data_IF_165859364031
#
_entry.id   IF_165859364031
#
_cell.length_a   1.000
_cell.length_b   1.000
_cell.length_c   1.000
_cell.angle_alpha   90.00
_cell.angle_beta   90.00
_cell.angle_gamma   90.00
#
_symmetry.space_group_name_H-M   'P 1'
#
loop_
_entity.id
_entity.type
_entity.pdbx_description
1 polymer ?
#
# COMPACT_ATOMS: atom_id res chain seq x y z
N UNK A 1 -75.44 57.32 -3.99
CA UNK A 1 -74.25 58.04 -2.93
C UNK A 1 -73.54 55.84 -2.21
N UNK A 2 -74.60 55.04 -2.20
CA UNK A 2 -74.32 53.75 -1.79
C UNK A 2 -73.30 53.01 -2.79
N UNK A 3 -73.47 53.30 -4.36
CA UNK A 3 -72.55 52.69 -5.19
C UNK A 3 -70.71 53.12 -5.17
N UNK A 4 -70.71 54.44 -4.08
CA UNK A 4 -69.64 54.77 -4.54
C UNK A 4 -68.31 54.24 -3.29
N UNK A 5 -69.88 53.69 -2.14
CA UNK A 5 -68.98 53.02 -0.91
C UNK A 5 -68.95 52.03 -0.92
N UNK A 6 -69.62 50.94 -1.86
CA UNK A 6 -69.54 49.50 -2.40
C UNK A 6 -68.29 49.25 -3.25
N UNK A 7 -68.30 50.47 -3.76
CA UNK A 7 -66.53 50.22 -4.91
C UNK A 7 -65.46 50.53 -4.21
N UNK A 8 -65.58 51.63 -3.40
CA UNK A 8 -64.19 51.58 -1.89
C UNK A 8 -64.06 50.73 -1.46
N UNK A 9 -64.99 50.14 -0.92
CA UNK A 9 -64.98 48.51 -0.23
C UNK A 9 -64.14 47.65 -1.39
N UNK A 10 -64.87 47.45 -2.17
CA UNK A 10 -64.46 46.58 -3.34
C UNK A 10 -62.73 46.70 -3.36
N UNK A 11 -62.58 48.00 -3.47
CA UNK A 11 -61.28 48.00 -3.99
C UNK A 11 -59.88 47.96 -2.97
N UNK A 12 -60.76 48.18 -1.65
CA UNK A 12 -59.76 48.24 -0.51
C UNK A 12 -59.70 46.20 -0.19
N UNK A 13 -60.55 45.80 -0.43
CA UNK A 13 -60.72 44.54 -0.43
C UNK A 13 -59.17 44.05 -1.21
N UNK A 14 -59.14 44.28 -2.38
CA UNK A 14 -58.68 43.87 -3.40
C UNK A 14 -57.11 44.31 -3.12
N UNK A 15 -56.82 45.32 -2.98
CA UNK A 15 -55.66 46.09 -2.41
C UNK A 15 -55.08 45.19 -1.16
N UNK A 16 -56.10 44.93 -0.49
CA UNK A 16 -55.18 44.08 0.50
C UNK A 16 -55.61 42.78 0.67
N UNK A 17 -56.11 42.26 -0.52
CA UNK A 17 -55.87 40.58 -0.77
C UNK A 17 -54.17 40.80 -1.59
N UNK A 18 -53.94 41.17 -2.16
CA UNK A 18 -52.85 41.41 -3.19
C UNK A 18 -51.77 41.61 -2.27
N UNK A 19 -51.54 42.35 -1.19
CA UNK A 19 -50.56 42.81 -0.01
C UNK A 19 -50.43 41.44 0.56
N UNK A 20 -51.46 41.26 1.21
CA UNK A 20 -51.15 39.88 1.79
C UNK A 20 -50.86 38.51 0.93
N UNK A 21 -51.29 38.29 -0.54
CA UNK A 21 -50.55 37.31 -0.99
C UNK A 21 -49.23 37.79 -1.55
N UNK A 22 -48.88 39.03 -1.97
CA UNK A 22 -47.35 39.18 -2.02
C UNK A 22 -46.29 38.83 -1.33
N UNK A 23 -47.05 39.33 0.42
CA UNK A 23 -46.25 38.70 1.65
C UNK A 23 -46.31 37.26 2.02
N UNK A 24 -47.31 36.67 1.42
CA UNK A 24 -46.57 35.44 1.15
C UNK A 24 -46.59 34.37 0.06
N UNK A 25 -46.45 35.14 -0.63
CA UNK A 25 -45.38 34.87 -1.96
C UNK A 25 -43.85 34.91 -2.26
N UNK A 26 -43.50 36.16 -1.42
CA UNK A 26 -41.79 36.45 -1.08
C UNK A 26 -41.56 35.62 0.54
N UNK A 27 -42.35 35.56 1.18
CA UNK A 27 -42.04 34.77 2.44
C UNK A 27 -41.85 33.05 2.03
N UNK A 28 -42.87 32.61 1.34
CA UNK A 28 -42.26 30.99 0.23
C UNK A 28 -40.95 31.20 -0.58
N UNK A 29 -40.73 32.11 -0.95
CA UNK A 29 -39.46 32.23 -2.11
C UNK A 29 -38.14 32.10 -1.03
N UNK A 30 -38.64 33.11 0.19
CA UNK A 30 -37.32 32.93 1.02
C UNK A 30 -36.71 31.68 1.84
N UNK A 31 -37.97 30.74 1.69
CA UNK A 31 -38.10 29.95 2.68
C UNK A 31 -37.44 28.73 1.79
N UNK A 32 -37.56 28.62 0.49
CA UNK A 32 -37.54 28.12 -0.53
C UNK A 32 -35.95 28.03 -0.92
N UNK A 33 -35.67 29.36 -1.31
CA UNK A 33 -33.77 29.83 -1.16
C UNK A 33 -33.34 29.36 0.03
N UNK A 34 -33.74 29.64 1.38
CA UNK A 34 -33.16 29.02 2.59
C UNK A 34 -32.72 27.51 2.67
N UNK A 35 -33.61 26.46 2.07
CA UNK A 35 -33.91 25.26 1.80
C UNK A 35 -32.73 25.13 0.95
N UNK A 36 -32.92 25.32 -0.40
CA UNK A 36 -31.72 25.18 -0.94
C UNK A 36 -30.38 25.29 -1.24
N UNK A 37 -29.99 26.57 0.11
CA UNK A 37 -28.87 26.87 0.87
C UNK A 37 -28.22 25.90 1.46
N UNK A 38 -29.43 25.46 2.38
CA UNK A 38 -28.89 24.20 3.70
C UNK A 38 -28.87 23.02 3.09
N UNK A 39 -29.23 22.42 1.52
CA UNK A 39 -29.32 21.14 1.05
C UNK A 39 -27.87 21.53 0.32
N UNK A 40 -27.20 22.53 -0.27
CA UNK A 40 -26.00 22.55 -0.92
C UNK A 40 -25.08 22.12 0.16
N UNK A 41 -24.92 23.00 1.06
CA UNK A 41 -24.43 22.75 1.88
C UNK A 41 -24.26 21.52 2.60
N UNK A 42 -25.14 20.82 2.86
CA UNK A 42 -25.42 19.46 3.62
C UNK A 42 -24.76 18.76 2.46
N UNK A 43 -24.66 18.90 0.98
CA UNK A 43 -24.16 17.86 -0.25
C UNK A 43 -22.73 18.43 -0.40
N UNK A 44 -22.37 19.30 0.16
CA UNK A 44 -20.70 19.90 0.15
C UNK A 44 -20.37 19.48 1.57
N UNK A 45 -20.58 19.32 2.51
CA UNK A 45 -20.42 18.83 4.09
C UNK A 45 -20.46 17.02 3.39
N UNK A 46 -21.28 16.38 3.18
CA UNK A 46 -21.44 15.09 2.87
C UNK A 46 -20.31 14.73 1.56
N UNK A 47 -19.63 15.16 0.91
CA UNK A 47 -18.69 15.04 -0.64
C UNK A 47 -17.41 15.29 0.21
N UNK A 48 -17.26 16.54 1.18
CA UNK A 48 -16.23 16.88 2.04
C UNK A 48 -15.77 15.68 2.83
N UNK A 49 -16.77 14.96 3.31
CA UNK A 49 -16.31 13.67 4.31
C UNK A 49 -15.89 12.57 3.29
N UNK A 50 -16.73 12.43 2.67
CA UNK A 50 -16.49 11.41 1.56
C UNK A 50 -15.10 11.31 0.99
N UNK A 51 -14.39 12.50 0.54
CA UNK A 51 -13.07 12.80 0.24
C UNK A 51 -11.99 12.13 1.70
N UNK A 52 -12.36 12.74 2.22
CA UNK A 52 -11.70 12.52 3.64
C UNK A 52 -11.46 11.27 4.12
N UNK A 53 -12.85 10.44 4.00
CA UNK A 53 -12.44 8.82 4.38
C UNK A 53 -11.83 8.37 3.10
N UNK A 54 -11.60 8.81 2.29
CA UNK A 54 -11.56 7.70 0.96
C UNK A 54 -9.38 8.28 0.96
N UNK A 55 -9.72 9.45 1.20
CA UNK A 55 -7.80 9.80 1.81
C UNK A 55 -7.40 8.90 3.04
N UNK A 56 -7.85 9.29 3.72
CA UNK A 56 -7.52 8.45 5.15
C UNK A 56 -7.32 7.13 4.68
N UNK A 57 -8.24 6.58 4.12
CA UNK A 57 -7.93 4.52 3.51
C UNK A 57 -7.04 4.36 2.69
N UNK A 58 -6.40 5.21 1.71
CA UNK A 58 -5.60 5.66 1.12
C UNK A 58 -4.27 5.37 1.76
N UNK A 59 -4.27 6.47 2.98
CA UNK A 59 -3.07 6.43 3.84
C UNK A 59 -3.05 5.26 4.76
N UNK A 60 -3.99 5.26 5.48
CA UNK A 60 -3.87 3.60 6.14
C UNK A 60 -3.41 2.52 5.00
N UNK A 61 -3.63 2.50 4.03
CA UNK A 61 -3.45 1.31 3.33
C UNK A 61 -1.87 1.52 2.92
N UNK A 62 -1.41 2.59 2.56
CA UNK A 62 0.28 3.25 2.36
C UNK A 62 0.99 2.56 3.59
N UNK A 63 0.47 3.25 4.53
CA UNK A 63 1.32 2.44 5.94
C UNK A 63 1.29 1.21 5.75
N UNK A 64 0.08 0.31 5.21
CA UNK A 64 0.21 -1.21 5.75
C UNK A 64 1.36 -1.67 4.99
N UNK A 65 1.11 -1.04 3.79
CA UNK A 65 1.90 -1.74 2.63
C UNK A 65 3.23 -1.31 3.53
N UNK A 66 4.13 -0.01 3.46
CA UNK A 66 5.39 0.12 3.60
C UNK A 66 5.79 -0.47 5.28
N UNK A 67 5.17 -0.89 5.92
CA UNK A 67 5.34 -1.98 6.80
C UNK A 67 5.72 -3.45 6.72
N UNK A 68 4.54 -3.68 5.63
CA UNK A 68 4.82 -5.09 5.08
C UNK A 68 6.41 -5.01 4.75
N UNK A 69 6.62 -4.39 3.69
CA UNK A 69 7.94 -3.81 3.48
C UNK A 69 9.40 -4.22 4.13
N UNK A 70 8.72 -3.47 5.25
CA UNK A 70 9.74 -3.30 6.21
C UNK A 70 9.91 -4.71 6.79
N UNK A 71 8.85 -5.38 7.02
CA UNK A 71 9.25 -6.49 7.98
C UNK A 71 9.42 -7.72 6.72
N UNK A 72 9.32 -7.64 5.58
CA UNK A 72 10.24 -8.62 4.67
C UNK A 72 11.79 -7.64 4.44
N UNK A 73 12.30 -6.82 4.56
CA UNK A 73 13.53 -6.09 4.60
C UNK A 73 14.06 -7.12 5.27
N UNK A 74 13.48 -6.66 7.06
CA UNK A 74 14.12 -7.82 7.89
C UNK A 74 14.17 -9.61 8.09
N UNK A 75 13.17 -9.50 7.32
CA UNK A 75 12.92 -10.79 7.49
C UNK A 75 14.54 -11.84 6.41
N UNK A 76 14.56 -10.80 5.31
CA UNK A 76 15.87 -10.93 4.22
C UNK A 76 17.61 -10.67 4.85
N UNK A 77 17.12 -9.44 5.67
CA UNK A 77 18.78 -9.53 6.76
C UNK A 77 18.66 -10.59 7.30
N UNK A 78 17.90 -10.73 8.45
CA UNK A 78 18.09 -12.19 8.87
C UNK A 78 18.19 -13.76 8.29
N UNK A 79 17.56 -13.60 7.37
CA UNK A 79 18.13 -14.90 6.12
C UNK A 79 19.30 -15.12 5.92
N UNK A 80 19.54 -14.06 5.63
CA UNK A 80 20.97 -13.45 4.84
C UNK A 80 22.13 -13.85 5.61
N UNK A 81 21.98 -13.10 7.39
CA UNK A 81 22.52 -13.45 8.33
C UNK A 81 22.99 -14.85 8.95
N UNK A 82 21.84 -15.61 8.71
CA UNK A 82 22.34 -16.93 9.36
C UNK A 82 22.20 -17.71 8.84
N UNK A 83 21.76 -17.44 7.01
CA UNK A 83 21.66 -18.51 6.44
C UNK A 83 22.55 -18.74 5.06
N UNK A 84 23.09 -17.18 5.14
CA UNK A 84 24.00 -17.16 3.85
C UNK A 84 25.24 -16.75 3.98
N UNK A 85 25.37 -16.02 4.86
CA UNK A 85 26.74 -14.93 5.13
C UNK A 85 27.20 -15.52 6.67
N UNK A 86 27.45 -16.65 6.89
CA UNK A 86 28.45 -17.85 7.98
C UNK A 86 28.22 -18.85 7.09
N UNK A 87 29.74 -19.06 8.31
CA UNK A 87 30.86 -20.46 8.08
C UNK A 87 29.60 -21.51 8.13
N UNK A 88 28.47 -21.83 8.67
CA UNK A 88 28.20 -22.86 9.25
C UNK A 88 26.53 -22.72 8.35
N UNK A 89 26.65 -22.37 7.59
CA UNK A 89 24.94 -21.96 6.51
C UNK A 89 24.66 -23.72 6.44
N UNK A 90 23.62 -23.60 6.92
CA UNK A 90 22.79 -25.09 7.03
C UNK A 90 21.42 -24.89 5.99
N UNK A 91 21.95 -25.28 4.49
CA UNK A 91 20.86 -25.52 3.46
C UNK A 91 20.16 -25.57 3.77
N UNK A 92 20.06 -27.24 4.31
CA UNK A 92 18.84 -28.44 4.42
C UNK A 92 18.00 -27.15 5.79
N UNK A 93 18.20 -26.65 5.80
CA UNK A 93 17.92 -26.37 7.23
C UNK A 93 16.77 -25.16 6.71
N UNK A 94 17.35 -24.18 5.97
CA UNK A 94 17.37 -22.83 5.60
C UNK A 94 16.15 -22.92 4.24
N UNK A 95 16.37 -23.81 3.24
CA UNK A 95 15.37 -24.11 2.07
C UNK A 95 13.87 -24.46 2.23
N UNK A 96 13.71 -24.58 3.49
CA UNK A 96 12.39 -24.49 4.06
C UNK A 96 11.92 -23.18 3.60
N UNK A 97 12.55 -22.65 3.75
CA UNK A 97 12.12 -20.76 3.40
C UNK A 97 12.00 -20.41 1.88
N UNK A 98 12.29 -21.98 1.21
CA UNK A 98 12.06 -21.25 -0.29
C UNK A 98 10.90 -21.91 -0.85
N UNK A 99 10.18 -21.36 -2.05
CA UNK A 99 8.91 -21.95 -2.24
C UNK A 99 9.65 -23.09 -3.36
N UNK A 100 8.43 -24.05 -3.64
CA UNK A 100 9.05 -25.36 -4.27
C UNK A 100 9.74 -25.24 -6.18
N UNK A 101 9.37 -23.98 -6.25
CA UNK A 101 9.84 -22.89 -7.70
C UNK A 101 11.68 -22.89 -7.31
N UNK A 102 11.71 -22.04 -6.29
CA UNK A 102 12.54 -21.23 -5.79
C UNK A 102 13.86 -22.74 -5.57
N UNK A 103 13.54 -23.44 -4.68
CA UNK A 103 14.30 -25.06 -4.05
C UNK A 103 14.33 -25.29 -5.81
N UNK A 104 13.79 -25.71 -6.77
CA UNK A 104 14.30 -26.39 -8.28
C UNK A 104 15.17 -25.62 -8.63
N UNK A 105 14.77 -24.20 -8.73
CA UNK A 105 15.88 -23.34 -9.33
C UNK A 105 17.31 -23.17 -8.88
N UNK A 106 17.48 -23.23 -7.41
CA UNK A 106 19.01 -23.39 -6.60
C UNK A 106 19.35 -24.60 -6.72
N UNK A 107 19.04 -26.05 -6.15
CA UNK A 107 19.46 -27.33 -6.37
C UNK A 107 18.99 -27.79 -7.47
N UNK A 108 18.23 -27.55 -8.60
CA UNK A 108 17.34 -28.58 -9.40
C UNK A 108 16.62 -29.34 -9.36
N UNK A 109 16.50 -30.70 -10.37
CA UNK A 109 15.22 -31.11 -10.48
C UNK A 109 16.03 -32.41 -9.47
N UNK A 110 14.94 -33.71 -8.99
CA UNK A 110 15.97 -34.17 -8.55
C UNK A 110 16.30 -35.29 -9.12
N UNK A 111 17.33 -35.61 -9.67
CA UNK A 111 18.42 -36.54 -10.83
C UNK A 111 19.08 -35.94 -12.16
N UNK A 112 18.91 -34.01 -11.66
CA UNK A 112 19.54 -33.46 -12.66
C UNK A 112 20.85 -32.94 -12.40
N UNK A 113 21.26 -33.36 -11.49
CA UNK A 113 22.78 -32.55 -10.59
C UNK A 113 23.99 -33.35 -11.28
N UNK A 114 24.39 -32.34 -11.16
CA UNK A 114 25.74 -32.66 -11.21
C UNK A 114 26.55 -32.95 -10.34
N UNK A 115 27.02 -33.91 -10.07
CA UNK A 115 27.21 -34.84 -8.49
C UNK A 115 28.77 -33.92 -8.44
N UNK A 116 29.18 -33.21 -8.72
CA UNK A 116 30.55 -32.49 -8.20
C UNK A 116 30.75 -31.30 -7.24
N UNK A 117 29.01 -30.81 -7.62
CA UNK A 117 29.51 -29.35 -6.38
C UNK A 117 28.13 -29.89 -5.02
N UNK A 118 28.96 -29.48 -3.86
CA UNK A 118 28.34 -29.35 -2.86
C UNK A 118 27.20 -28.22 -2.56
N UNK A 119 26.50 -28.87 -1.85
CA UNK A 119 24.81 -28.13 -1.37
C UNK A 119 25.56 -26.54 -0.90
N UNK A 120 26.67 -26.62 -0.22
CA UNK A 120 27.02 -24.87 0.07
C UNK A 120 27.70 -24.24 -0.97
N UNK A 121 28.07 -24.70 -1.87
CA UNK A 121 28.57 -24.26 -3.12
C UNK A 121 27.84 -23.57 -3.88
N UNK A 122 26.38 -24.66 -3.79
CA UNK A 122 25.17 -24.35 -5.07
C UNK A 122 24.68 -23.17 -4.24
N UNK A 123 24.06 -23.23 -2.74
CA UNK A 123 23.37 -22.21 -2.28
C UNK A 123 24.11 -20.69 -1.94
N UNK A 124 25.78 -21.15 -1.77
CA UNK A 124 26.63 -19.68 -1.95
C UNK A 124 26.36 -18.81 -3.50
N UNK A 125 26.28 -19.49 -4.43
CA UNK A 125 26.44 -19.58 -5.73
C UNK A 125 25.21 -18.57 -6.24
N UNK A 126 23.73 -19.29 -5.39
CA UNK A 126 22.52 -18.25 -5.41
C UNK A 126 22.42 -17.25 -5.04
N UNK A 127 22.75 -17.73 -3.67
CA UNK A 127 22.44 -16.40 -2.80
C UNK A 127 23.90 -15.28 -1.98
N UNK A 128 25.09 -15.74 -2.77
CA UNK A 128 26.18 -15.14 -2.16
C UNK A 128 26.88 -13.77 -3.25
N UNK A 129 27.79 -13.19 -3.29
CA UNK A 129 28.34 -13.00 -3.87
C UNK A 129 29.50 -13.59 -4.94
N UNK A 130 30.24 -13.19 -5.88
CA UNK A 130 31.56 -14.04 -6.74
C UNK A 130 32.51 -13.84 -6.27
N UNK A 131 32.35 -13.06 -4.70
CA UNK A 131 34.19 -13.65 -4.07
C UNK A 131 34.43 -14.81 -3.89
N UNK A 132 35.73 -15.37 -4.30
CA UNK A 132 36.57 -16.57 -3.65
C UNK A 132 36.52 -16.87 -2.49
N UNK A 133 37.16 -15.89 -1.80
CA UNK A 133 37.31 -15.76 -0.32
C UNK A 133 36.24 -14.54 0.05
N UNK A 134 35.07 -15.22 0.89
CA UNK A 134 33.84 -13.80 1.57
C UNK A 134 35.05 -13.85 3.08
N UNK A 135 34.42 -12.84 3.17
CA UNK A 135 34.62 -11.77 4.69
C UNK A 135 33.12 -11.66 5.51
N UNK A 136 32.69 -13.00 6.05
CA UNK A 136 31.33 -13.03 6.41
C UNK A 136 31.08 -12.02 7.33
N UNK A 137 32.29 -11.27 8.14
CA UNK A 137 31.80 -10.24 8.88
C UNK A 137 31.58 -9.20 8.22
N UNK A 138 32.26 -8.38 7.27
CA UNK A 138 32.28 -7.12 6.48
C UNK A 138 30.98 -7.58 5.98
N UNK A 139 30.79 -8.88 4.78
CA UNK A 139 29.27 -9.03 4.61
C UNK A 139 28.56 -8.34 5.60
N UNK A 140 28.46 -9.39 6.47
CA UNK A 140 27.45 -9.00 7.30
C UNK A 140 27.01 -7.26 7.80
N UNK A 141 28.21 -7.02 8.52
CA UNK A 141 28.26 -5.39 8.37
C UNK A 141 27.50 -4.33 7.42
N UNK A 142 27.80 -4.65 5.93
CA UNK A 142 27.59 -3.77 5.14
C UNK A 142 26.15 -4.58 4.01
N UNK A 143 25.39 -5.55 4.89
CA UNK A 143 24.29 -6.00 4.32
C UNK A 143 23.26 -5.05 4.50
N UNK A 144 22.74 -4.52 2.92
CA UNK A 144 21.38 -3.89 2.71
C UNK A 144 20.27 -4.65 2.07
N UNK A 145 19.32 -4.16 2.47
CA UNK A 145 17.80 -4.77 1.89
C UNK A 145 17.01 -3.59 1.54
N UNK A 146 17.08 -3.55 0.59
CA UNK A 146 15.48 -2.82 -0.09
C UNK A 146 14.79 -3.31 -0.94
N UNK A 147 13.29 -2.17 -0.79
CA UNK A 147 12.54 -2.94 -1.29
C UNK A 147 12.43 -2.47 -3.08
N UNK A 148 12.71 -3.23 -3.94
CA UNK A 148 12.74 -2.55 -5.62
C UNK A 148 10.98 -2.26 -5.69
N UNK A 149 9.85 -3.37 -5.38
CA UNK A 149 8.31 -3.31 -5.30
C UNK A 149 7.82 -4.17 -4.49
N UNK A 150 6.36 -4.38 -4.40
CA UNK A 150 5.68 -5.05 -3.64
C UNK A 150 6.02 -6.92 -3.69
N UNK A 151 7.09 -7.50 -4.19
CA UNK A 151 7.40 -8.52 -4.28
C UNK A 151 9.01 -8.72 -4.27
N UNK A 152 9.76 -7.42 -4.77
CA UNK A 152 11.32 -7.81 -5.24
C UNK A 152 12.00 -7.06 -4.29
N UNK A 153 13.12 -7.73 -3.94
CA UNK A 153 14.24 -6.92 -3.21
C UNK A 153 15.19 -7.01 -3.56
N UNK A 154 15.86 -5.82 -3.32
CA UNK A 154 17.56 -5.46 -3.57
C UNK A 154 18.22 -6.00 -2.90
N UNK A 155 19.07 -7.05 -2.10
CA UNK A 155 20.00 -7.60 -1.42
C UNK A 155 21.63 -6.84 -1.55
N UNK A 156 22.18 -6.09 -1.20
CA UNK A 156 23.23 -5.23 -1.32
C UNK A 156 24.74 -6.36 -0.76
N UNK A 157 25.40 -6.66 -1.43
CA UNK A 157 26.81 -7.89 -0.54
C UNK A 157 27.81 -6.69 -0.72
N UNK A 158 28.29 -6.11 -0.17
CA UNK A 158 30.06 -5.29 -0.25
C UNK A 158 30.98 -5.63 0.77
N UNK A 159 32.06 -6.06 -0.19
CA UNK A 159 33.48 -6.43 0.61
C UNK A 159 34.70 -5.88 -0.14
N UNK A 160 35.93 -5.43 0.82
CA UNK A 160 36.95 -5.12 0.16
C UNK A 160 36.71 -3.84 -0.96
N UNK A 161 35.67 -2.92 -0.65
CA UNK A 161 35.58 -2.05 -2.03
C UNK A 161 34.75 -2.25 -3.04
N UNK A 162 34.26 -3.47 -3.52
CA UNK A 162 33.55 -4.28 -4.52
C UNK A 162 31.97 -4.23 -3.76
N UNK A 163 31.10 -4.11 -4.72
CA UNK A 163 29.56 -4.17 -4.13
C UNK A 163 29.03 -5.07 -5.46
N UNK A 164 28.18 -6.28 -5.11
CA UNK A 164 27.05 -6.80 -5.93
C UNK A 164 25.65 -7.03 -5.26
N UNK A 165 24.76 -7.39 -6.22
CA UNK A 165 23.69 -6.98 -5.89
C UNK A 165 22.96 -8.70 -6.20
N UNK A 166 21.72 -8.70 -5.76
CA UNK A 166 20.86 -9.85 -5.42
C UNK A 166 19.49 -9.36 -5.47
N UNK A 167 18.80 -9.88 -6.11
CA UNK A 167 17.63 -9.96 -6.35
C UNK A 167 16.81 -10.81 -5.85
N UNK A 168 16.18 -10.73 -4.87
CA UNK A 168 15.25 -11.90 -4.47
C UNK A 168 13.70 -11.41 -4.10
N UNK A 169 13.04 -12.36 -5.27
CA UNK A 169 11.50 -12.38 -4.81
C UNK A 169 10.64 -12.73 -4.02
N UNK A 170 9.61 -12.79 -2.77
CA UNK A 170 9.02 -12.83 -1.87
C UNK A 170 8.17 -13.12 -2.19
N UNK A 171 7.30 -14.05 -1.57
CA UNK A 171 5.75 -14.18 -1.66
C UNK A 171 5.21 -14.70 0.38
N UNK A 172 4.04 -14.16 0.23
CA UNK A 172 3.28 -14.35 1.18
C UNK A 172 2.37 -15.47 0.72
N UNK A 173 2.92 -16.40 2.08
CA UNK A 173 1.63 -17.69 1.86
C UNK A 173 1.05 -18.10 3.21
N UNK A 174 0.14 -18.16 3.07
CA UNK A 174 -0.78 -18.39 4.94
C UNK A 174 -0.22 -18.10 5.69
N UNK A 175 0.27 -16.78 5.71
CA UNK A 175 0.89 -15.65 6.49
C UNK A 175 2.52 -16.26 6.88
N UNK A 176 2.59 -17.03 6.13
CA UNK A 176 4.25 -17.14 6.32
C UNK A 176 4.82 -16.34 4.76
N UNK A 177 6.52 -16.23 5.57
CA UNK A 177 7.03 -15.22 4.00
C UNK A 177 8.15 -16.31 3.40
N UNK A 178 8.11 -16.35 2.47
CA UNK A 178 8.76 -17.44 1.35
C UNK A 178 9.71 -16.77 0.27
N UNK A 179 10.65 -17.41 0.24
CA UNK A 179 12.02 -16.85 -1.30
C UNK A 179 10.81 -17.64 -2.57
N UNK A 180 11.11 -16.77 -3.20
CA UNK A 180 10.06 -17.77 -4.87
C UNK A 180 11.28 -17.66 -5.67
N UNK A 181 12.01 -16.56 -5.99
CA UNK A 181 13.15 -16.14 -6.96
C UNK A 181 14.41 -15.52 -6.34
N UNK A 182 15.55 -16.02 -6.84
CA UNK A 182 16.81 -14.86 -6.34
C UNK A 182 17.64 -14.93 -8.14
N UNK A 183 18.35 -14.00 -8.12
CA UNK A 183 18.83 -13.44 -9.38
C UNK A 183 19.46 -12.78 -9.10
#
# INVERSE_FOLDING_TARGET
STLKVLLTILIVLILGGLAVFGYIYWNNQKEAAQLELQAQRKAQADSMMQVRAQIEAQEAEAQRQDEKRKGICRFLESFYKKAVLTEDADADFYSRYLTDYCHRMVFGTQGSYDYDADEATVWWGAFGNTATEPDFNQLQRNLKVDAIDDNWYKVRLSQDGETEYRQVKVLSQDGHILIDDVR
#
